data_IF_376310393433
#
_entry.id   IF_376310393433
#
_cell.length_a   1.000
_cell.length_b   1.000
_cell.length_c   1.000
_cell.angle_alpha   90.00
_cell.angle_beta   90.00
_cell.angle_gamma   90.00
#
_symmetry.space_group_name_H-M   'P 1'
#
loop_
_entity.id
_entity.type
_entity.pdbx_description
1 polymer ?
#
# COMPACT_ATOMS: atom_id res chain seq x y z
N UNK A 1 8.35 67.19 -2.57
CA UNK A 1 7.44 66.71 -2.95
C UNK A 1 6.40 66.51 -1.94
N UNK A 2 5.09 67.37 -2.58
CA UNK A 2 4.31 67.20 -1.27
C UNK A 2 3.21 65.58 -0.87
N UNK A 3 2.94 65.13 0.13
CA UNK A 3 2.07 64.14 0.22
C UNK A 3 1.56 64.14 -0.88
N UNK A 4 0.59 64.86 -0.96
CA UNK A 4 -1.18 65.69 -1.92
C UNK A 4 -0.70 65.46 -3.49
N UNK A 5 0.62 65.21 -4.14
CA UNK A 5 1.36 65.20 -5.11
C UNK A 5 1.59 64.17 -5.40
N UNK A 6 2.02 63.26 -5.01
CA UNK A 6 2.43 61.31 -4.83
C UNK A 6 1.15 60.85 -4.50
N UNK A 7 0.14 61.09 -3.69
CA UNK A 7 -1.45 60.26 -4.01
C UNK A 7 -2.23 60.54 -5.63
N UNK A 8 -2.29 62.35 -6.14
CA UNK A 8 -2.66 62.67 -7.23
C UNK A 8 -2.32 61.77 -8.62
N UNK A 9 -0.87 61.76 -8.37
CA UNK A 9 0.27 60.63 -9.95
C UNK A 9 -0.21 59.19 -9.55
N UNK A 10 -0.36 59.07 -8.28
CA UNK A 10 -0.63 57.25 -7.79
C UNK A 10 -2.31 57.24 -8.27
N UNK A 11 -3.23 58.25 -8.30
CA UNK A 11 -4.12 57.53 -8.44
C UNK A 11 -4.49 57.86 -10.05
N UNK A 12 -4.16 58.78 -10.63
CA UNK A 12 -3.81 58.88 -12.27
C UNK A 12 -3.56 57.86 -12.55
N UNK A 13 -2.50 57.27 -12.22
CA UNK A 13 -1.72 56.02 -12.16
C UNK A 13 -2.81 54.85 -12.46
N UNK A 14 -3.22 54.48 -10.95
CA UNK A 14 -4.38 53.41 -11.01
C UNK A 14 -5.60 53.39 -12.05
N UNK A 15 -6.13 54.87 -12.27
CA UNK A 15 -6.81 55.06 -13.71
C UNK A 15 -6.71 54.56 -14.73
N UNK A 16 -5.28 54.87 -15.16
CA UNK A 16 -4.53 54.90 -16.55
C UNK A 16 -4.40 53.24 -17.14
N UNK A 17 -4.16 52.71 -15.79
CA UNK A 17 -3.64 51.09 -16.18
C UNK A 17 -4.72 50.15 -15.70
N UNK A 18 -5.86 50.39 -15.36
CA UNK A 18 -6.97 49.52 -14.99
C UNK A 18 -6.56 48.86 -13.29
N UNK A 19 -6.39 49.77 -12.68
CA UNK A 19 -5.35 49.17 -11.36
C UNK A 19 -6.04 48.50 -10.50
N UNK A 20 -7.48 48.56 -10.63
CA UNK A 20 -8.43 48.54 -8.95
C UNK A 20 -8.03 46.53 -9.04
N UNK A 21 -7.73 45.84 -10.12
CA UNK A 21 -7.66 44.36 -9.74
C UNK A 21 -6.25 44.06 -8.76
N UNK A 22 -4.94 45.21 -9.15
CA UNK A 22 -3.98 45.19 -8.43
C UNK A 22 -3.55 45.88 -7.45
N UNK A 23 -4.45 46.80 -6.65
CA UNK A 23 -4.92 46.76 -5.52
C UNK A 23 -5.83 45.75 -4.73
N UNK A 24 -6.46 45.30 -5.42
CA UNK A 24 -7.45 43.98 -4.77
C UNK A 24 -6.18 42.82 -4.11
N UNK A 25 -5.46 42.60 -5.44
CA UNK A 25 -4.54 41.57 -5.62
C UNK A 25 -3.73 41.76 -4.17
N UNK A 26 -3.34 43.12 -4.08
CA UNK A 26 -2.35 44.01 -2.99
C UNK A 26 -3.12 43.76 -1.34
N UNK A 27 -3.91 43.88 -1.70
CA UNK A 27 -5.19 43.92 0.02
C UNK A 27 -5.10 42.16 0.34
N UNK A 28 -5.53 41.32 -0.47
CA UNK A 28 -5.56 40.05 -0.80
C UNK A 28 -4.16 39.32 -0.23
N UNK A 29 -2.98 40.08 -0.58
CA UNK A 29 -1.69 39.40 -0.67
C UNK A 29 -1.30 39.89 0.64
N UNK A 30 -1.29 41.03 0.67
CA UNK A 30 -1.41 41.73 2.68
C UNK A 30 -2.15 40.77 3.40
N UNK A 31 -3.34 40.72 3.24
CA UNK A 31 -4.15 39.33 4.25
C UNK A 31 -4.21 38.50 4.59
N UNK A 32 -3.64 37.77 3.24
CA UNK A 32 -3.31 36.00 3.36
C UNK A 32 -1.83 35.86 3.77
N UNK A 33 -1.08 36.98 3.55
CA UNK A 33 0.57 36.94 4.34
C UNK A 33 0.32 37.24 6.03
N UNK A 34 -0.07 38.52 5.95
CA UNK A 34 -0.56 38.58 7.80
C UNK A 34 -1.13 37.77 8.25
N UNK A 35 -2.43 36.79 8.11
CA UNK A 35 -2.84 35.72 8.33
C UNK A 35 -1.91 34.32 8.77
N UNK A 36 -1.18 33.86 7.59
CA UNK A 36 -0.66 32.96 7.39
C UNK A 36 0.32 32.76 8.49
N UNK A 37 0.82 33.96 8.55
CA UNK A 37 2.17 34.40 9.67
C UNK A 37 1.71 33.96 11.43
N UNK A 38 0.80 34.61 11.14
CA UNK A 38 0.46 34.08 12.74
C UNK A 38 0.25 32.84 13.26
N UNK A 39 -0.17 31.89 12.67
CA UNK A 39 -0.71 30.42 12.22
C UNK A 39 0.59 29.12 12.38
N UNK A 40 2.17 29.63 11.62
CA UNK A 40 3.00 28.75 11.12
C UNK A 40 4.41 29.18 12.23
N UNK A 41 4.86 28.27 12.44
CA UNK A 41 5.85 27.56 13.28
C UNK A 41 7.31 28.94 12.34
N UNK A 42 8.37 28.70 13.13
CA UNK A 42 9.45 29.91 12.28
C UNK A 42 9.86 28.72 11.22
N UNK A 43 10.23 27.20 10.87
CA UNK A 43 10.68 26.25 10.56
C UNK A 43 9.56 26.16 9.38
N UNK A 44 8.13 26.49 9.18
CA UNK A 44 7.37 26.52 7.79
C UNK A 44 7.41 27.84 7.58
N UNK A 45 7.77 28.19 7.84
CA UNK A 45 7.83 29.87 7.61
C UNK A 45 9.04 29.74 6.76
N UNK A 46 10.15 28.95 6.97
CA UNK A 46 11.27 29.44 6.03
C UNK A 46 11.22 27.92 5.16
N UNK A 47 10.39 27.09 5.27
CA UNK A 47 10.34 26.17 3.97
C UNK A 47 8.99 26.74 2.67
N UNK A 48 8.47 27.58 3.16
CA UNK A 48 7.35 28.34 2.66
C UNK A 48 8.39 29.14 1.31
N UNK A 49 8.98 29.70 2.50
CA UNK A 49 9.84 31.09 1.64
C UNK A 49 10.72 30.35 0.31
N UNK A 50 11.23 29.17 0.95
CA UNK A 50 11.84 28.76 -0.31
C UNK A 50 11.14 28.21 -1.57
N UNK A 51 10.19 27.20 -1.45
CA UNK A 51 8.78 27.32 -2.30
C UNK A 51 8.43 28.73 -3.02
N UNK A 52 7.90 29.38 -2.52
CA UNK A 52 7.90 31.13 -2.92
C UNK A 52 8.88 30.97 -4.12
N UNK A 53 9.92 31.16 -3.69
CA UNK A 53 11.14 31.91 -4.39
C UNK A 53 11.65 31.32 -5.66
N UNK A 54 11.26 29.88 -5.24
CA UNK A 54 11.82 28.33 -6.08
C UNK A 54 10.84 28.94 -7.71
N UNK A 55 9.21 29.26 -7.41
CA UNK A 55 8.40 29.12 -7.93
C UNK A 55 8.15 31.03 -8.81
N UNK A 56 8.38 31.57 -7.98
CA UNK A 56 8.38 33.37 -8.56
C UNK A 56 9.47 33.94 -9.16
N UNK A 57 10.56 33.00 -9.21
CA UNK A 57 12.24 33.52 -9.79
C UNK A 57 12.05 32.83 -11.20
N UNK A 58 11.78 31.87 -11.69
CA UNK A 58 11.61 31.46 -13.40
C UNK A 58 10.37 32.31 -13.54
N UNK A 59 9.18 33.06 -13.16
CA UNK A 59 8.18 34.20 -13.92
C UNK A 59 9.13 35.67 -13.66
N UNK A 60 9.94 35.75 -12.43
CA UNK A 60 11.01 37.27 -12.58
C UNK A 60 11.99 36.91 -14.17
N UNK A 61 12.66 35.83 -14.46
CA UNK A 61 13.91 35.79 -15.03
C UNK A 61 12.96 35.42 -16.65
N UNK A 62 11.75 35.28 -16.72
CA UNK A 62 10.81 35.10 -18.34
C UNK A 62 10.45 36.51 -18.53
N UNK A 63 9.57 37.54 -16.77
CA UNK A 63 9.47 38.99 -17.31
C UNK A 63 10.06 40.01 -17.52
N UNK A 64 11.20 39.58 -16.95
CA UNK A 64 12.58 40.64 -16.74
C UNK A 64 12.78 41.25 -18.20
N UNK A 65 13.38 40.10 -19.12
CA UNK A 65 13.89 40.42 -20.55
C UNK A 65 12.55 40.97 -21.60
N UNK A 66 11.48 40.97 -20.64
CA UNK A 66 9.97 41.39 -21.54
C UNK A 66 9.54 43.07 -21.04
N UNK A 67 10.48 43.58 -20.38
CA UNK A 67 10.26 45.18 -19.96
C UNK A 67 11.30 45.80 -20.67
N UNK A 68 10.74 46.98 -20.91
CA UNK A 68 11.13 47.72 -21.91
C UNK A 68 12.08 48.54 -20.63
N UNK A 69 13.40 48.61 -21.05
CA UNK A 69 14.13 49.32 -19.87
C UNK A 69 14.61 50.64 -20.64
N UNK A 70 13.89 51.29 -21.36
CA UNK A 70 13.64 52.80 -21.75
C UNK A 70 12.92 53.31 -20.61
N UNK A 71 11.69 52.38 -20.04
CA UNK A 71 11.10 53.30 -18.93
C UNK A 71 11.42 52.85 -17.63
N UNK A 72 11.54 53.12 -17.15
CA UNK A 72 11.67 52.86 -15.93
C UNK A 72 10.19 52.44 -15.14
N UNK A 73 9.35 52.49 -15.66
CA UNK A 73 7.51 52.45 -14.97
C UNK A 73 7.81 50.98 -15.55
N UNK A 74 8.29 50.53 -16.99
CA UNK A 74 7.72 49.74 -16.97
C UNK A 74 8.52 48.07 -16.09
N UNK A 75 9.91 48.27 -16.25
CA UNK A 75 10.88 47.91 -14.80
C UNK A 75 10.27 47.31 -13.70
N UNK A 76 9.56 48.64 -12.82
CA UNK A 76 9.02 48.73 -11.56
C UNK A 76 7.62 48.25 -12.11
N UNK A 77 6.74 48.25 -12.48
CA UNK A 77 6.00 47.24 -12.61
C UNK A 77 5.87 45.96 -12.76
N UNK A 78 7.07 45.40 -13.34
CA UNK A 78 7.32 43.92 -13.11
C UNK A 78 8.28 43.15 -12.01
N UNK A 79 8.47 44.36 -11.28
CA UNK A 79 9.37 43.96 -10.07
C UNK A 79 7.96 43.95 -8.97
N UNK A 80 7.20 44.78 -9.15
CA UNK A 80 5.59 45.19 -8.14
C UNK A 80 5.03 44.11 -8.39
N UNK A 81 4.01 43.62 -10.10
CA UNK A 81 3.42 41.94 -9.86
C UNK A 81 4.70 40.99 -9.86
N UNK A 82 5.75 40.60 -9.37
CA UNK A 82 6.75 39.43 -9.18
C UNK A 82 6.23 39.51 -7.94
N UNK A 83 6.50 40.55 -6.81
CA UNK A 83 6.57 40.74 -5.17
C UNK A 83 5.11 40.24 -4.95
N UNK A 84 4.20 41.01 -5.53
CA UNK A 84 2.52 40.73 -5.21
C UNK A 84 2.59 39.21 -5.55
N UNK A 85 2.57 38.46 -7.06
CA UNK A 85 3.00 37.20 -6.90
C UNK A 85 3.69 36.33 -5.98
N UNK A 86 4.47 36.52 -5.78
CA UNK A 86 5.55 36.31 -4.03
C UNK A 86 4.90 36.72 -3.27
N UNK A 87 4.27 37.67 -2.56
CA UNK A 87 3.08 37.42 -1.20
C UNK A 87 2.19 36.90 -1.46
N UNK A 88 1.17 36.87 -2.50
CA UNK A 88 -0.09 35.79 -2.59
C UNK A 88 0.90 34.01 -2.39
N UNK A 89 1.46 33.65 -3.13
CA UNK A 89 2.22 31.95 -3.21
C UNK A 89 2.63 32.19 -1.62
N UNK A 90 3.31 33.27 -0.94
CA UNK A 90 3.68 32.88 0.41
C UNK A 90 2.73 32.55 1.47
N UNK A 91 1.52 33.59 1.03
CA UNK A 91 -0.09 33.45 2.04
C UNK A 91 -0.68 32.28 1.45
N UNK A 92 -0.55 31.63 0.08
CA UNK A 92 -1.60 30.59 0.27
C UNK A 92 -1.03 29.49 0.56
N UNK A 93 0.84 28.76 0.17
CA UNK A 93 1.41 28.06 1.18
C UNK A 93 1.37 28.22 2.55
N UNK A 94 1.38 29.14 3.58
CA UNK A 94 1.33 28.90 4.71
C UNK A 94 -0.44 28.71 5.44
N UNK A 95 -0.94 28.42 4.39
CA UNK A 95 -2.92 27.88 4.28
C UNK A 95 -3.40 26.30 4.36
N UNK A 96 -2.31 26.08 2.96
CA UNK A 96 -2.31 24.55 2.32
C UNK A 96 -1.70 23.71 2.93
N UNK A 97 -0.43 24.34 3.08
CA UNK A 97 0.87 23.36 4.06
C UNK A 97 0.11 22.47 5.25
N UNK A 98 -0.40 23.28 6.21
CA UNK A 98 -1.10 22.90 7.28
C UNK A 98 -2.21 22.21 7.20
N UNK A 99 -2.98 22.67 6.29
CA UNK A 99 -3.80 22.03 5.68
C UNK A 99 -3.91 20.60 5.51
N UNK A 100 -3.34 20.63 4.64
CA UNK A 100 -2.61 18.85 3.73
C UNK A 100 -2.29 18.07 5.29
N UNK A 101 -1.29 18.64 6.07
CA UNK A 101 -0.33 18.02 7.01
C UNK A 101 -1.62 17.51 8.15
N UNK A 102 -2.88 18.43 8.08
CA UNK A 102 -4.22 18.45 9.31
C UNK A 102 -4.53 16.79 8.43
N UNK A 103 -5.11 16.77 7.11
CA UNK A 103 -5.60 16.29 6.39
C UNK A 103 -4.77 14.95 6.88
N UNK A 104 -3.65 14.50 6.48
CA UNK A 104 -2.61 13.22 6.08
C UNK A 104 -2.85 13.14 7.97
N UNK A 105 -2.55 13.82 8.74
CA UNK A 105 -2.48 13.00 10.44
C UNK A 105 -3.71 12.29 10.22
N UNK A 106 -4.85 13.30 9.86
CA UNK A 106 -6.71 12.43 10.39
C UNK A 106 -6.93 11.59 9.42
N UNK A 107 -6.71 11.40 8.17
CA UNK A 107 -6.94 10.52 7.13
C UNK A 107 -6.04 9.32 7.26
N UNK A 108 -4.39 9.61 8.22
CA UNK A 108 -3.81 8.49 8.33
C UNK A 108 -4.14 7.78 9.03
N UNK A 109 -4.99 8.32 10.13
CA UNK A 109 -6.12 7.09 11.32
C UNK A 109 -7.07 6.47 10.67
N UNK A 110 -7.98 7.09 10.09
CA UNK A 110 -9.26 6.25 8.81
C UNK A 110 -8.55 5.51 7.98
N UNK A 111 -7.74 5.67 7.33
CA UNK A 111 -6.80 4.76 6.32
C UNK A 111 -6.41 3.26 6.97
N UNK A 112 -5.75 3.95 8.47
CA UNK A 112 -4.92 2.59 8.92
C UNK A 112 -6.75 1.74 9.73
N UNK A 113 -7.80 2.22 10.22
CA UNK A 113 -8.48 2.01 10.62
C UNK A 113 -9.64 1.14 9.62
N UNK A 114 -9.26 1.95 8.37
CA UNK A 114 -10.41 0.47 7.27
C UNK A 114 -9.59 -0.16 6.57
N UNK A 115 -7.76 -0.12 6.72
CA UNK A 115 -7.03 -1.00 6.33
C UNK A 115 -7.21 -2.68 7.38
N UNK A 116 -7.23 -2.28 8.60
CA UNK A 116 -7.60 -3.08 10.13
C UNK A 116 -8.72 -3.95 9.77
N UNK A 117 -10.07 -3.26 9.68
CA UNK A 117 -11.54 -3.91 9.45
C UNK A 117 -11.31 -4.64 8.32
N UNK A 118 -10.96 -4.13 6.80
CA UNK A 118 -10.37 -4.79 5.50
C UNK A 118 -9.79 -6.07 5.67
N UNK A 119 -8.56 -6.19 6.72
CA UNK A 119 -8.07 -7.54 6.88
C UNK A 119 -8.60 -8.12 7.80
N UNK A 120 -9.06 -8.25 8.80
CA UNK A 120 -10.66 -8.29 9.62
C UNK A 120 -11.47 -9.41 8.74
N UNK A 121 -11.92 -8.44 8.19
CA UNK A 121 -13.47 -8.81 6.71
C UNK A 121 -12.37 -10.14 6.33
N UNK A 122 -11.53 -9.94 5.84
CA UNK A 122 -10.48 -10.81 4.62
C UNK A 122 -10.27 -12.25 5.02
N UNK A 123 -9.41 -12.08 6.61
CA UNK A 123 -9.81 -13.33 7.49
C UNK A 123 -10.53 -13.86 7.80
N UNK A 124 -12.07 -12.85 8.53
CA UNK A 124 -12.87 -13.59 8.65
C UNK A 124 -13.94 -14.84 7.57
N UNK A 125 -14.01 -14.19 6.60
CA UNK A 125 -14.40 -14.27 5.09
C UNK A 125 -13.75 -15.91 4.74
N UNK A 126 -12.42 -15.64 4.90
CA UNK A 126 -11.37 -17.06 4.82
C UNK A 126 -11.96 -18.24 5.87
N UNK A 127 -11.83 -17.77 6.63
CA UNK A 127 -12.59 -19.01 7.93
C UNK A 127 -13.88 -19.25 7.35
N UNK A 128 -15.09 -18.52 6.99
CA UNK A 128 -16.31 -18.81 6.68
C UNK A 128 -15.88 -19.78 5.19
N UNK A 129 -15.02 -19.68 4.45
CA UNK A 129 -14.92 -20.29 3.18
C UNK A 129 -14.17 -21.84 3.26
N UNK A 130 -13.31 -21.70 4.53
CA UNK A 130 -12.23 -23.10 5.15
C UNK A 130 -13.97 -23.78 5.86
N UNK A 131 -14.29 -23.20 6.69
CA UNK A 131 -15.96 -24.60 7.56
C UNK A 131 -16.89 -24.40 6.31
N UNK A 132 -17.57 -23.15 5.13
CA UNK A 132 -17.88 -24.51 4.22
C UNK A 132 -17.17 -25.72 3.28
N UNK A 133 -16.12 -25.32 2.99
CA UNK A 133 -15.06 -26.36 2.70
C UNK A 133 -15.33 -27.95 3.40
N UNK A 134 -14.95 -27.63 4.85
CA UNK A 134 -15.06 -28.55 5.89
C UNK A 134 -16.25 -29.45 5.83
N UNK A 135 -17.64 -28.15 6.09
CA UNK A 135 -18.55 -29.47 5.87
C UNK A 135 -18.87 -30.05 4.36
N UNK A 136 -18.88 -29.41 3.57
CA UNK A 136 -19.19 -30.01 2.35
C UNK A 136 -18.33 -31.34 2.34
N UNK A 137 -16.45 -31.28 2.83
CA UNK A 137 -15.98 -32.67 3.11
C UNK A 137 -17.12 -33.77 4.49
N UNK A 138 -17.65 -33.32 4.74
CA UNK A 138 -17.78 -34.23 6.06
C UNK A 138 -19.44 -34.85 5.63
N UNK A 139 -20.16 -33.80 4.31
CA UNK A 139 -21.51 -34.53 3.76
C UNK A 139 -21.04 -35.00 2.95
N UNK A 140 -19.45 -34.82 1.99
CA UNK A 140 -19.32 -35.60 0.51
C UNK A 140 -18.79 -37.39 1.60
N UNK A 141 -18.11 -37.44 2.38
CA UNK A 141 -17.59 -38.27 2.87
C UNK A 141 -17.81 -38.05 4.67
N UNK A 142 -18.82 -39.04 5.11
CA UNK A 142 -19.66 -38.93 6.33
C UNK A 142 -18.86 -39.51 7.17
N UNK A 143 -17.99 -39.68 8.03
CA UNK A 143 -16.81 -40.27 8.84
C UNK A 143 -17.25 -41.52 9.14
N UNK A 144 -16.92 -42.66 8.38
CA UNK A 144 -17.53 -43.89 8.62
C UNK A 144 -17.55 -44.36 10.09
N UNK A 145 -18.54 -45.15 10.28
CA UNK A 145 -18.18 -45.42 11.95
C UNK A 145 -16.77 -46.52 12.26
N UNK A 146 -16.33 -46.05 12.79
CA UNK A 146 -14.70 -47.05 13.24
C UNK A 146 -15.44 -48.64 13.39
N UNK A 147 -14.52 -49.26 12.52
CA UNK A 147 -15.09 -50.94 11.71
C UNK A 147 -14.67 -51.74 13.02
N UNK A 148 -15.66 -52.42 13.21
CA UNK A 148 -15.56 -53.33 14.41
C UNK A 148 -14.37 -54.05 14.84
N UNK A 149 -13.50 -54.40 15.96
CA UNK A 149 -12.17 -54.83 15.76
C UNK A 149 -11.80 -56.05 14.87
N UNK A 150 -13.11 -56.75 14.81
CA UNK A 150 -13.14 -58.06 14.29
C UNK A 150 -12.47 -57.23 12.60
N UNK A 151 -13.28 -56.67 12.07
CA UNK A 151 -13.41 -56.26 10.98
C UNK A 151 -12.13 -55.99 10.03
N UNK A 152 -11.58 -54.88 10.92
CA UNK A 152 -9.90 -54.10 11.10
C UNK A 152 -9.16 -55.25 11.16
N UNK A 153 -8.99 -56.72 11.85
CA UNK A 153 -8.44 -57.53 12.06
C UNK A 153 -8.16 -58.10 10.59
N UNK A 154 -9.58 -58.47 10.06
CA UNK A 154 -9.77 -58.98 8.90
C UNK A 154 -9.60 -57.78 7.55
N UNK A 155 -9.54 -57.06 7.82
CA UNK A 155 -8.71 -56.47 6.52
C UNK A 155 -7.45 -56.14 6.57
N UNK A 156 -6.91 -56.34 7.60
CA UNK A 156 -5.32 -56.41 8.02
C UNK A 156 -5.20 -57.86 7.50
N UNK A 157 -5.44 -58.67 7.99
CA UNK A 157 -5.25 -59.98 7.16
C UNK A 157 -4.73 -60.36 6.18
N UNK A 158 -6.02 -59.85 5.46
CA UNK A 158 -6.13 -59.80 3.88
C UNK A 158 -5.45 -58.78 2.92
N UNK A 159 -4.56 -57.58 3.61
CA UNK A 159 -3.57 -56.61 3.19
C UNK A 159 -2.29 -57.91 3.43
N UNK A 160 -2.39 -58.42 4.54
CA UNK A 160 -0.84 -58.67 4.59
C UNK A 160 -0.83 -60.30 3.40
N UNK A 161 -1.99 -60.68 3.50
CA UNK A 161 -1.60 -61.75 2.64
C UNK A 161 -1.77 -61.78 1.07
N UNK A 162 -2.37 -60.47 0.88
CA UNK A 162 -2.37 -60.03 -0.53
C UNK A 162 -0.99 -59.70 -1.01
N UNK A 163 -0.10 -58.72 0.18
CA UNK A 163 1.05 -58.39 0.26
C UNK A 163 2.07 -59.78 -0.06
N UNK A 164 1.90 -60.55 0.63
CA UNK A 164 2.79 -61.99 0.66
C UNK A 164 2.76 -62.74 -0.71
N UNK A 165 1.65 -62.72 -1.27
CA UNK A 165 1.35 -63.50 -2.58
C UNK A 165 2.12 -62.88 -3.64
N UNK A 166 1.73 -61.06 -3.61
CA UNK A 166 2.23 -60.25 -4.71
C UNK A 166 3.71 -60.29 -4.49
N UNK A 167 4.78 -60.73 -3.48
CA UNK A 167 6.23 -60.78 -3.21
C UNK A 167 6.42 -62.02 -3.51
N UNK A 168 5.66 -63.35 -3.34
CA UNK A 168 6.18 -64.47 -3.82
C UNK A 168 5.88 -64.68 -5.27
N UNK A 169 4.90 -63.88 -5.33
CA UNK A 169 5.30 -63.71 -7.27
C UNK A 169 6.32 -63.41 -7.96
N UNK A 170 6.20 -62.13 -7.51
CA UNK A 170 7.56 -61.80 -8.12
C UNK A 170 8.84 -62.41 -8.15
N UNK A 171 8.88 -63.02 -6.75
CA UNK A 171 10.21 -63.82 -6.49
C UNK A 171 9.91 -65.08 -7.47
N UNK A 172 9.29 -65.64 -7.76
CA UNK A 172 8.68 -66.70 -8.56
C UNK A 172 8.71 -66.44 -9.90
N UNK A 173 8.60 -65.56 -10.51
CA UNK A 173 8.60 -64.78 -11.82
C UNK A 173 9.86 -64.09 -12.16
N UNK A 174 10.99 -63.83 -11.08
CA UNK A 174 12.43 -63.89 -11.08
C UNK A 174 13.48 -64.96 -12.08
N UNK A 175 13.87 -64.65 -13.16
CA UNK A 175 14.23 -65.37 -14.05
C UNK A 175 16.08 -65.63 -13.76
N UNK A 176 16.66 -64.70 -12.91
CA UNK A 176 17.94 -64.63 -12.39
C UNK A 176 18.45 -65.04 -11.07
N UNK A 177 17.65 -65.81 -10.27
CA UNK A 177 18.02 -66.62 -9.55
C UNK A 177 17.59 -68.17 -9.66
N UNK A 178 18.62 -69.08 -9.05
CA UNK A 178 19.23 -70.32 -8.49
C UNK A 178 17.67 -70.65 -7.76
N UNK A 179 17.82 -72.15 -7.84
CA UNK A 179 16.64 -72.82 -7.14
C UNK A 179 17.00 -72.62 -6.28
N UNK A 180 17.73 -72.52 -5.14
CA UNK A 180 17.95 -72.63 -4.07
C UNK A 180 17.91 -70.86 -3.39
N UNK A 181 18.44 -70.22 -4.16
CA UNK A 181 17.73 -68.54 -3.77
C UNK A 181 17.12 -68.39 -3.69
N UNK A 182 15.98 -69.12 -4.51
CA UNK A 182 14.63 -68.47 -4.76
C UNK A 182 13.65 -69.08 -3.56
N UNK A 183 14.12 -70.60 -2.99
CA UNK A 183 13.60 -71.02 -1.97
C UNK A 183 14.10 -70.26 -0.45
N UNK A 184 15.09 -69.51 -0.93
CA UNK A 184 15.68 -68.74 0.24
C UNK A 184 15.17 -67.88 0.79
N UNK A 185 14.68 -67.06 -0.62
CA UNK A 185 13.76 -65.43 -0.05
C UNK A 185 12.71 -65.73 -0.38
N UNK A 186 11.55 -66.78 -0.70
CA UNK A 186 10.46 -67.24 -0.49
C UNK A 186 10.28 -67.73 0.75
N UNK A 187 10.97 -67.55 1.92
CA UNK A 187 11.51 -68.32 3.41
C UNK A 187 11.49 -67.04 4.14
N UNK A 188 11.99 -66.03 3.13
CA UNK A 188 12.55 -65.15 3.94
C UNK A 188 11.29 -64.16 3.89
N UNK A 189 10.57 -63.85 2.77
CA UNK A 189 8.73 -63.47 2.62
C UNK A 189 8.21 -64.15 3.62
N UNK A 190 8.20 -65.49 3.49
CA UNK A 190 7.10 -66.11 4.74
C UNK A 190 7.49 -65.30 6.51
N UNK A 191 9.07 -65.68 6.16
CA UNK A 191 9.25 -65.13 7.46
C UNK A 191 8.93 -63.54 8.12
N UNK A 192 8.64 -62.71 7.06
CA UNK A 192 8.28 -60.91 7.13
C UNK A 192 6.74 -61.19 7.33
N UNK A 193 6.11 -62.08 6.36
CA UNK A 193 4.79 -61.88 6.57
C UNK A 193 3.99 -62.87 7.86
N UNK A 194 4.94 -63.96 8.50
CA UNK A 194 4.69 -64.45 9.88
C UNK A 194 5.02 -63.54 11.17
N UNK A 195 5.73 -62.35 10.84
CA UNK A 195 6.03 -61.00 11.58
C UNK A 195 4.87 -60.30 11.61
N UNK A 196 4.52 -59.66 10.50
CA UNK A 196 3.18 -58.58 11.03
C UNK A 196 2.25 -59.65 11.16
N UNK A 197 1.93 -60.62 10.88
CA UNK A 197 1.02 -61.67 11.67
C UNK A 197 1.24 -61.57 13.02
N UNK A 198 2.12 -61.73 13.57
CA UNK A 198 2.59 -61.94 15.13
C UNK A 198 2.04 -60.12 15.82
N UNK A 199 2.59 -59.86 14.71
CA UNK A 199 2.59 -57.98 15.62
C UNK A 199 0.70 -57.48 15.43
N UNK A 200 -0.61 -58.29 14.48
CA UNK A 200 -1.46 -57.80 14.90
C UNK A 200 -2.38 -58.27 15.76
N UNK A 201 -1.57 -59.37 16.10
CA UNK A 201 -2.28 -60.52 17.20
C UNK A 201 -1.71 -60.33 18.21
N UNK A 202 -0.46 -59.87 19.23
CA UNK A 202 0.02 -59.41 20.55
C UNK A 202 -0.42 -58.22 20.66
#
# INVERSE_FOLDING_TARGET
>A
MSLTTALQTFTQWCERYDAQPMVSLIALAFVTHFSGRHFCSADRLRTARRIAVIVTFPYLLHAYPAADFSDVFSVGSVLLRTLILHMMLLGVMLHIVPLVIWMHRNLGGVCRSLYKRRQEFSRASAERRQAAEEERILREHPPQPPLPYSERLRQQLTSAEEQYHAEAGLIRSTDVLDATEREVALMHAKQRFLERLRGMLG
#
